data_IF_724979224765
#
_entry.id   IF_724979224765
#
_cell.length_a   1.000
_cell.length_b   1.000
_cell.length_c   1.000
_cell.angle_alpha   90.00
_cell.angle_beta   90.00
_cell.angle_gamma   90.00
#
_symmetry.space_group_name_H-M   'P 1'
#
loop_
_entity.id
_entity.type
_entity.pdbx_description
1 polymer ?
#
# COMPACT_ATOMS: atom_id res chain seq x y z
N UNK A 1 6.64 25.44 2.38
CA UNK A 1 5.46 25.03 2.56
C UNK A 1 5.25 23.71 0.93
N UNK A 2 6.03 24.00 0.56
CA UNK A 2 6.28 22.78 -0.86
C UNK A 2 7.36 21.83 -0.49
N UNK A 3 7.04 20.83 0.73
CA UNK A 3 7.58 19.43 0.64
C UNK A 3 7.83 18.32 -0.27
N UNK A 4 6.89 18.63 -1.37
CA UNK A 4 6.69 17.87 -2.54
C UNK A 4 7.70 17.36 -3.38
N UNK A 5 8.86 18.06 -3.57
CA UNK A 5 9.95 17.64 -4.15
C UNK A 5 11.19 16.38 -3.62
N UNK A 6 10.71 15.87 -2.18
CA UNK A 6 11.22 15.14 -1.57
C UNK A 6 10.67 13.91 -1.74
N UNK A 7 9.18 13.82 -2.14
CA UNK A 7 8.47 12.41 -2.34
C UNK A 7 9.06 11.71 -3.10
N UNK A 8 8.99 10.55 -3.86
CA UNK A 8 8.59 9.52 -4.56
C UNK A 8 7.95 9.44 -5.40
N UNK A 9 7.18 10.18 -6.42
CA UNK A 9 6.19 9.94 -6.81
C UNK A 9 5.97 9.30 -8.09
N UNK A 10 7.55 8.88 -8.71
CA UNK A 10 7.84 8.00 -10.17
C UNK A 10 7.55 6.92 -9.94
N UNK A 11 8.22 5.98 -8.89
CA UNK A 11 8.01 4.63 -8.43
C UNK A 11 9.60 4.18 -9.14
N UNK A 12 10.76 5.04 -9.56
CA UNK A 12 11.86 4.62 -9.65
C UNK A 12 13.17 4.62 -8.10
N UNK A 13 13.00 3.19 -7.68
CA UNK A 13 13.56 3.16 -6.34
C UNK A 13 14.99 3.91 -5.99
N UNK A 14 14.77 4.32 -4.78
CA UNK A 14 16.29 5.15 -4.44
C UNK A 14 16.02 7.23 -4.65
N UNK A 15 15.10 7.17 -5.46
CA UNK A 15 14.67 8.23 -5.83
C UNK A 15 14.16 9.75 -4.64
N UNK A 16 13.19 9.33 -3.46
CA UNK A 16 12.79 9.50 -2.45
C UNK A 16 14.19 10.40 -1.46
N UNK A 17 13.90 12.06 -1.17
CA UNK A 17 14.69 12.59 -0.17
C UNK A 17 14.51 12.00 1.13
N UNK A 18 15.78 12.68 2.38
CA UNK A 18 14.94 12.44 3.46
C UNK A 18 14.30 13.67 3.88
N UNK A 19 13.48 13.68 4.19
CA UNK A 19 12.26 14.43 4.57
C UNK A 19 12.13 14.77 6.30
N UNK A 20 11.60 15.63 6.52
CA UNK A 20 11.62 15.83 8.01
C UNK A 20 11.44 17.73 8.39
N UNK A 21 10.45 17.98 9.68
CA UNK A 21 10.36 18.68 10.37
C UNK A 21 11.56 19.27 11.27
N UNK A 22 12.33 20.32 11.34
CA UNK A 22 12.80 20.72 12.20
C UNK A 22 12.56 20.69 13.61
N UNK A 23 13.03 20.02 14.72
CA UNK A 23 12.22 20.22 15.87
C UNK A 23 11.20 19.09 16.27
N UNK A 24 11.09 18.51 15.06
CA UNK A 24 9.88 17.42 15.04
C UNK A 24 10.03 16.01 14.71
N UNK A 25 10.35 15.90 13.58
CA UNK A 25 10.73 14.39 13.16
C UNK A 25 11.72 14.82 11.93
N UNK A 26 12.29 13.48 11.50
CA UNK A 26 12.75 13.10 10.52
C UNK A 26 12.59 11.96 9.95
N UNK A 27 12.26 11.34 8.27
CA UNK A 27 12.60 10.31 7.93
C UNK A 27 13.80 9.87 8.17
N UNK A 28 13.62 8.89 8.42
CA UNK A 28 15.34 7.56 8.50
C UNK A 28 14.88 6.50 7.75
N UNK A 29 15.09 5.85 7.08
CA UNK A 29 15.64 4.56 6.46
C UNK A 29 15.90 3.35 6.93
N UNK A 30 15.24 2.77 7.56
CA UNK A 30 15.38 1.49 8.11
C UNK A 30 16.26 0.57 7.35
N UNK A 31 17.17 0.33 7.39
CA UNK A 31 18.43 -0.75 6.87
C UNK A 31 17.73 -2.15 6.52
N UNK A 32 16.88 -3.04 7.86
CA UNK A 32 16.30 -3.85 8.09
C UNK A 32 15.01 -4.52 7.31
N UNK A 33 14.52 -3.29 6.72
CA UNK A 33 13.20 -3.05 5.42
C UNK A 33 13.27 -3.46 4.50
N UNK A 34 12.54 -3.97 3.62
CA UNK A 34 12.38 -3.86 2.25
C UNK A 34 11.47 -2.70 1.98
N UNK A 35 11.22 -2.24 0.59
CA UNK A 35 11.13 -0.87 0.26
C UNK A 35 10.41 -0.89 -0.88
N UNK A 36 9.38 -0.85 -1.33
CA UNK A 36 8.65 -0.45 -2.49
C UNK A 36 9.49 0.23 -3.69
N UNK A 37 8.77 0.46 -4.93
CA UNK A 37 9.38 1.02 -6.03
C UNK A 37 9.12 2.30 -5.64
N UNK A 38 8.35 2.90 -4.93
CA UNK A 38 8.55 4.76 -4.50
C UNK A 38 8.87 4.69 -2.96
N UNK A 39 9.80 4.07 -2.50
CA UNK A 39 10.80 4.14 -1.60
C UNK A 39 9.83 4.11 -0.17
N UNK A 40 8.19 3.53 0.01
CA UNK A 40 7.92 3.53 0.79
C UNK A 40 8.08 1.96 2.04
N UNK A 41 9.01 1.55 3.06
CA UNK A 41 8.82 0.70 3.73
C UNK A 41 7.61 -0.40 4.00
N UNK A 42 7.97 -1.64 3.55
CA UNK A 42 7.38 -2.49 3.68
C UNK A 42 7.35 -3.23 4.93
N UNK A 43 6.39 -3.16 5.84
CA UNK A 43 6.37 -3.24 7.34
C UNK A 43 5.33 -3.61 7.67
N UNK A 44 4.84 -5.06 7.50
CA UNK A 44 4.12 -6.19 8.08
C UNK A 44 4.09 -5.76 10.05
N UNK A 45 5.09 -6.07 10.28
CA UNK A 45 5.47 -6.28 11.72
C UNK A 45 5.18 -4.68 12.52
N UNK A 46 5.28 -3.64 11.99
CA UNK A 46 5.04 -2.34 12.34
C UNK A 46 3.43 -1.98 12.20
N UNK A 47 2.95 -3.03 11.35
CA UNK A 47 0.95 -2.84 11.28
C UNK A 47 1.14 -3.56 12.55
N UNK A 48 1.56 -4.82 13.16
CA UNK A 48 1.12 -5.57 14.43
C UNK A 48 1.07 -4.71 15.86
N UNK A 49 2.45 -4.10 15.68
CA UNK A 49 3.01 -2.86 16.28
C UNK A 49 1.81 -1.67 16.63
N UNK A 50 1.67 -1.45 15.48
CA UNK A 50 0.58 -0.31 15.41
C UNK A 50 -0.51 -0.53 15.93
N UNK A 51 -1.23 -1.48 15.50
CA UNK A 51 -2.54 -1.93 16.06
C UNK A 51 -2.33 -2.25 17.37
N UNK A 52 -1.29 -3.03 17.59
CA UNK A 52 -1.29 -3.00 19.43
C UNK A 52 -1.13 -2.04 20.56
N UNK A 53 -0.32 -1.06 19.94
CA UNK A 53 -0.20 0.46 20.60
C UNK A 53 -2.16 1.02 20.78
N UNK A 54 -2.53 0.73 19.49
CA UNK A 54 -4.00 1.65 19.65
C UNK A 54 -4.91 0.86 20.55
N UNK A 55 -4.56 -0.44 20.99
CA UNK A 55 -5.36 -0.87 21.40
C UNK A 55 -4.84 -1.01 22.80
N UNK A 56 -3.70 -1.26 23.44
CA UNK A 56 -2.89 -1.21 24.85
C UNK A 56 -3.01 0.51 25.18
N UNK A 57 -3.60 0.96 24.80
CA UNK A 57 -3.84 2.83 25.08
C UNK A 57 -5.16 3.03 25.01
N UNK A 58 -6.23 2.51 24.41
CA UNK A 58 -7.47 2.56 24.05
C UNK A 58 -8.32 2.05 24.55
N UNK A 59 -8.11 0.23 24.49
CA UNK A 59 -8.77 -0.89 24.78
C UNK A 59 -10.00 -0.94 23.78
N UNK A 60 -10.22 0.01 22.58
CA UNK A 60 -10.91 -0.06 21.82
C UNK A 60 -10.88 -1.46 20.61
N UNK A 61 -11.73 -1.75 19.93
CA UNK A 61 -12.34 -2.38 19.23
C UNK A 61 -11.34 -2.23 17.84
N UNK A 62 -10.47 -2.77 16.80
CA UNK A 62 -9.85 -2.09 15.37
C UNK A 62 -10.74 -2.61 14.29
N UNK A 63 -10.80 -1.84 13.55
CA UNK A 63 -11.03 -1.79 12.19
C UNK A 63 -9.81 -1.63 11.39
N UNK A 64 -9.49 -1.92 10.58
CA UNK A 64 -8.33 -1.86 9.35
C UNK A 64 -8.77 -1.13 8.63
N UNK A 65 -8.82 0.34 7.92
CA UNK A 65 -10.45 0.71 6.67
C UNK A 65 -8.89 0.73 5.72
N UNK A 66 -7.72 0.86 5.57
CA UNK A 66 -7.00 0.96 4.27
C UNK A 66 -5.38 0.63 4.12
N UNK A 67 -5.47 -0.75 3.82
CA UNK A 67 -3.86 -1.27 3.66
C UNK A 67 -3.83 -2.09 2.12
N UNK A 68 -2.95 -1.65 0.98
CA UNK A 68 -2.48 -2.52 0.39
C UNK A 68 -1.32 -1.57 -0.52
N UNK A 69 -0.92 -2.56 -1.93
CA UNK A 69 0.07 -2.16 -2.61
C UNK A 69 -0.36 -1.67 -3.83
N UNK A 70 0.52 -0.66 -3.82
CA UNK A 70 0.26 0.11 -4.96
C UNK A 70 1.50 0.03 -6.38
N UNK A 71 1.90 -0.90 -7.25
CA UNK A 71 2.83 -0.62 -8.04
C UNK A 71 2.45 -0.97 -9.50
N UNK A 72 3.25 -1.32 -10.60
CA UNK A 72 3.19 -0.86 -12.31
C UNK A 72 2.34 -2.31 -12.65
N UNK A 73 1.28 -2.04 -12.13
CA UNK A 73 0.25 -3.87 -13.65
C UNK A 73 0.83 -3.84 -14.79
N UNK A 74 0.98 -4.90 -15.66
CA UNK A 74 1.12 -5.02 -16.49
C UNK A 74 0.24 -6.35 -17.30
N UNK A 75 -0.39 -5.52 -18.30
CA UNK A 75 -2.02 -6.23 -18.77
C UNK A 75 -1.18 -7.28 -20.20
N UNK A 76 -0.84 -8.44 -19.83
CA UNK A 76 -0.50 -9.58 -20.45
C UNK A 76 -1.65 -10.09 -21.40
N UNK A 77 -0.95 -11.25 -22.42
CA UNK A 77 -2.04 -11.59 -23.58
C UNK A 77 -3.35 -12.14 -23.09
N UNK A 78 -4.07 -12.27 -23.50
CA UNK A 78 -5.44 -13.09 -22.79
C UNK A 78 -5.99 -12.47 -21.40
N UNK A 79 -5.90 -11.16 -21.53
CA UNK A 79 -6.85 -10.35 -19.92
C UNK A 79 -5.71 -11.03 -18.71
N UNK A 80 -4.28 -11.54 -18.75
CA UNK A 80 -4.04 -11.86 -17.61
C UNK A 80 -2.73 -10.57 -16.63
N UNK A 81 -3.25 -10.64 -15.83
CA UNK A 81 -2.54 -10.02 -14.73
C UNK A 81 -1.50 -10.95 -13.77
N UNK A 82 -0.46 -10.97 -13.66
CA UNK A 82 0.57 -11.76 -12.88
C UNK A 82 0.70 -10.83 -12.06
N UNK A 83 0.03 -10.64 -10.14
CA UNK A 83 0.79 -9.52 -9.09
C UNK A 83 1.19 -10.09 -8.21
N UNK A 84 2.56 -10.80 -8.18
CA UNK A 84 2.77 -11.61 -6.95
C UNK A 84 2.67 -11.18 -5.92
N UNK A 85 3.87 -9.88 -6.07
CA UNK A 85 4.20 -8.81 -5.44
C UNK A 85 2.77 -8.29 -4.62
N UNK A 86 1.73 -7.89 -4.81
CA UNK A 86 0.56 -7.44 -4.33
C UNK A 86 -0.35 -8.97 -3.08
N UNK A 87 0.18 -9.98 -4.01
CA UNK A 87 -0.57 -11.26 -3.01
C UNK A 87 0.43 -11.12 -1.60
N UNK A 88 1.64 -11.26 -1.89
CA UNK A 88 2.95 -11.64 -0.67
C UNK A 88 2.49 -10.44 0.05
N UNK A 89 2.61 -9.03 -0.76
CA UNK A 89 2.46 -7.62 0.80
C UNK A 89 1.18 -7.95 1.51
N UNK A 90 -0.25 -8.52 0.90
CA UNK A 90 -1.47 -8.87 1.69
C UNK A 90 -1.31 -9.34 2.74
N UNK A 91 -0.61 -10.92 2.50
CA UNK A 91 -0.81 -12.21 2.67
C UNK A 91 0.19 -11.95 3.86
N UNK A 92 1.36 -10.96 3.83
CA UNK A 92 2.26 -10.76 4.92
C UNK A 92 1.39 -10.12 5.80
N UNK A 93 1.04 -8.94 5.53
CA UNK A 93 0.32 -7.95 6.34
C UNK A 93 -1.15 -8.61 7.26
N UNK A 94 -1.82 -9.59 6.16
CA UNK A 94 -3.15 -9.97 7.38
C UNK A 94 -2.72 -11.23 8.32
N UNK A 95 -1.20 -11.84 7.71
CA UNK A 95 -0.38 -12.63 8.83
C UNK A 95 -0.18 -11.62 10.47
N UNK A 96 -0.18 -10.66 10.23
CA UNK A 96 0.30 -9.71 11.11
C UNK A 96 -1.16 -9.03 11.99
N UNK A 97 -2.07 -8.68 11.49
CA UNK A 97 -3.55 -8.73 11.98
C UNK A 97 -4.16 -10.07 12.40
N UNK A 98 -3.69 -11.45 12.03
CA UNK A 98 -3.85 -12.19 13.19
C UNK A 98 -3.12 -12.41 14.55
N UNK A 99 -1.99 -12.45 14.03
CA UNK A 99 -0.68 -12.28 15.36
C UNK A 99 -0.99 -11.29 16.43
N UNK A 100 -2.16 -10.08 15.85
CA UNK A 100 -2.30 -8.99 16.63
C UNK A 100 -3.70 -9.14 17.33
N UNK A 101 -4.60 -10.11 16.92
CA UNK A 101 -5.90 -10.95 17.58
C UNK A 101 -5.42 -12.11 18.57
N UNK A 102 -4.40 -12.66 18.33
CA UNK A 102 -3.49 -13.64 19.34
C UNK A 102 -3.09 -12.81 20.50
N UNK A 103 -2.57 -11.73 20.30
CA UNK A 103 -2.19 -10.90 21.60
C UNK A 103 -3.48 -10.45 22.36
N UNK A 104 -4.42 -10.69 22.03
CA UNK A 104 -5.72 -10.31 22.23
C UNK A 104 -6.89 -8.79 22.10
N UNK A 105 -6.31 -8.88 20.45
CA UNK A 105 -6.66 -7.33 20.40
C UNK A 105 -8.59 -7.67 19.61
N UNK A 106 -9.56 -7.18 20.13
CA UNK A 106 -10.60 -7.35 19.45
C UNK A 106 -10.93 -6.47 17.66
N UNK A 107 -10.18 -7.43 16.69
CA UNK A 107 -10.89 -7.20 15.59
C UNK A 107 -11.79 -6.84 14.90
N UNK A 108 -12.58 -6.25 13.96
CA UNK A 108 -13.41 -5.99 13.32
C UNK A 108 -13.02 -6.73 12.44
N UNK A 109 -12.03 -6.25 11.13
CA UNK A 109 -12.37 -6.44 9.79
C UNK A 109 -10.39 -5.74 9.61
N UNK A 110 -10.52 -5.97 8.06
CA UNK A 110 -9.40 -5.76 7.29
C UNK A 110 -10.16 -4.82 5.70
N UNK A 111 -9.82 -3.55 5.11
CA UNK A 111 -10.51 -3.63 4.02
C UNK A 111 -9.25 -3.21 3.55
N UNK A 112 -8.94 -4.50 2.53
CA UNK A 112 -8.11 -3.39 1.28
C UNK A 112 -7.98 -2.47 0.50
N UNK A 113 -6.75 -1.45 0.28
CA UNK A 113 -7.42 -1.02 -0.78
C UNK A 113 -6.17 -1.31 -1.96
N UNK A 114 -7.19 -1.51 -3.38
CA UNK A 114 -8.66 -1.03 -3.57
C UNK A 114 -9.13 -2.32 -4.05
N UNK A 115 -10.96 -2.09 -4.07
CA UNK A 115 -11.52 -2.99 -4.99
C UNK A 115 -10.98 -3.30 -6.47
N UNK A 116 -11.15 -1.71 -7.13
CA UNK A 116 -10.72 -1.48 -8.36
C UNK A 116 -9.25 -0.67 -8.26
N UNK A 117 -8.95 -0.68 -9.45
CA UNK A 117 -8.11 0.49 -10.05
C UNK A 117 -8.95 1.86 -10.03
N UNK A 118 -8.24 2.63 -9.71
CA UNK A 118 -9.01 3.98 -9.58
C UNK A 118 -7.96 5.33 -10.10
N UNK A 119 -8.10 6.71 -9.85
CA UNK A 119 -7.33 7.58 -10.05
C UNK A 119 -6.67 7.93 -8.66
N UNK A 120 -5.31 8.40 -8.97
CA UNK A 120 -4.71 8.74 -7.35
C UNK A 120 -4.81 10.67 -7.32
N UNK A 121 -4.71 10.81 -6.47
CA UNK A 121 -4.92 12.53 -6.39
C UNK A 121 -3.87 13.26 -7.26
N UNK A 122 -2.91 12.74 -7.29
CA UNK A 122 -1.57 13.44 -7.55
C UNK A 122 -1.00 12.70 -8.63
N UNK A 123 -0.95 11.36 -9.19
CA UNK A 123 -0.52 10.31 -9.87
C UNK A 123 -0.79 9.86 -10.56
N UNK A 124 -2.27 9.97 -11.30
CA UNK A 124 -2.89 9.42 -12.50
C UNK A 124 -3.38 7.78 -12.34
N UNK A 125 -3.25 6.93 -13.08
CA UNK A 125 -3.63 5.80 -12.83
C UNK A 125 -2.57 5.29 -12.67
N UNK A 126 -1.02 5.14 -13.09
CA UNK A 126 -0.24 4.13 -13.55
C UNK A 126 0.33 3.26 -12.28
N UNK A 127 0.33 3.83 -11.49
CA UNK A 127 0.11 3.03 -9.91
C UNK A 127 -0.67 2.57 -9.21
N UNK A 128 -1.08 1.37 -9.47
CA UNK A 128 -2.50 0.53 -9.45
C UNK A 128 -2.89 -0.36 -8.58
N UNK A 129 -3.65 -0.25 -7.78
CA UNK A 129 -4.26 -0.47 -6.08
C UNK A 129 -5.13 -2.22 -6.43
N UNK A 130 -5.77 -2.25 -7.22
CA UNK A 130 -7.01 -3.09 -7.16
C UNK A 130 -7.06 -4.32 -7.17
N UNK A 131 -8.01 -4.97 -6.87
CA UNK A 131 -7.67 -6.45 -7.47
C UNK A 131 -8.31 -6.85 -8.57
N UNK A 132 -9.26 -6.06 -9.56
CA UNK A 132 -10.00 -5.79 -10.49
C UNK A 132 -8.83 -4.24 -11.25
N UNK A 133 -8.27 -4.82 -12.41
CA UNK A 133 -7.91 -3.96 -13.33
C UNK A 133 -8.55 -3.23 -13.83
N UNK A 134 -8.24 -2.10 -14.21
CA UNK A 134 -9.30 -0.94 -15.09
C UNK A 134 -8.57 -1.12 -16.34
N UNK A 135 -9.30 -1.36 -18.16
CA UNK A 135 -8.41 -0.64 -18.52
C UNK A 135 -8.70 0.53 -19.00
N UNK A 136 -7.92 1.41 -18.61
CA UNK A 136 -7.28 2.63 -19.06
C UNK A 136 -5.94 3.39 -18.75
N UNK A 137 -5.57 4.19 -19.20
CA UNK A 137 -4.33 4.54 -18.83
C UNK A 137 -4.57 6.62 -18.34
N UNK A 138 -3.55 7.24 -18.72
CA UNK A 138 -3.49 8.67 -18.15
C UNK A 138 -4.08 9.63 -19.30
N UNK A 139 -3.82 9.25 -20.47
CA UNK A 139 -4.14 10.17 -21.89
C UNK A 139 -5.16 9.42 -22.29
N UNK A 140 -6.05 8.45 -21.79
CA UNK A 140 -6.96 7.48 -22.81
C UNK A 140 -7.98 6.42 -21.77
N UNK A 141 -9.17 6.88 -21.80
CA UNK A 141 -9.84 6.09 -21.34
C UNK A 141 -10.41 4.26 -21.69
N UNK A 142 -9.90 4.48 -22.94
CA UNK A 142 -10.04 2.80 -23.72
C UNK A 142 -11.29 2.39 -23.32
N UNK A 143 -11.65 0.93 -23.39
CA UNK A 143 -12.83 0.66 -22.99
C UNK A 143 -13.33 0.99 -21.34
N UNK A 144 -12.57 0.79 -20.49
CA UNK A 144 -12.78 0.55 -19.16
C UNK A 144 -13.39 -0.47 -18.29
N UNK A 145 -12.47 -1.73 -19.39
CA UNK A 145 -13.26 -3.14 -19.29
C UNK A 145 -13.00 -3.30 -17.69
N UNK A 146 -13.36 -4.54 -17.40
CA UNK A 146 -12.83 -4.71 -15.96
C UNK A 146 -11.98 -6.41 -15.81
N UNK A 147 -10.93 -6.37 -15.41
CA UNK A 147 -9.99 -7.78 -15.77
C UNK A 147 -9.85 -8.05 -14.13
N UNK A 148 -9.97 -9.07 -13.95
CA UNK A 148 -9.18 -9.59 -12.53
C UNK A 148 -8.13 -10.11 -12.66
N UNK A 149 -7.77 -9.55 -11.40
CA UNK A 149 -6.04 -10.04 -11.11
C UNK A 149 -5.96 -11.57 -10.36
N UNK A 150 -4.69 -11.66 -9.95
CA UNK A 150 -4.50 -12.93 -9.74
C UNK A 150 -4.85 -12.64 -8.22
N UNK A 151 -4.42 -11.21 -7.75
CA UNK A 151 -4.87 -11.33 -6.47
C UNK A 151 -6.55 -11.20 -6.03
#
# INVERSE_FOLDING_TARGET
LNNFEEINTSGKKGTAKDYGIPGSFKSIKNPYLERTNWDWEIDPTGLRIGIRRINSRYRLPILVTENGLGEFDKLEDGDIINDEYRIDFIRNHIKACKEAITDGVEFLGYCTWSFTDLLSWLNGYQKRYGFVYINRNENDEKDLRRIKKRS
#
